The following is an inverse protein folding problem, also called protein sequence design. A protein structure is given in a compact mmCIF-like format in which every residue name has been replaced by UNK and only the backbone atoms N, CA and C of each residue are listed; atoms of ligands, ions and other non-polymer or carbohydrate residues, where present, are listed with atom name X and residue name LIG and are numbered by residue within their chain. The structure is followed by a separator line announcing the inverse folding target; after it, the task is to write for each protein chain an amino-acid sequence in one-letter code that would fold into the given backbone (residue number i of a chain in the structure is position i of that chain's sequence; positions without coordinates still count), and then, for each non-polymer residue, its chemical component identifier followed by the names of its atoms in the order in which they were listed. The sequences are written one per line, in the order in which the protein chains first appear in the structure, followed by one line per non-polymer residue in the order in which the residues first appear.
data_IF_754226368767
#
_entry.id   IF_754226368767
#
_cell.length_a   1.000
_cell.length_b   1.000
_cell.length_c   1.000
_cell.angle_alpha   90.00
_cell.angle_beta   90.00
_cell.angle_gamma   90.00
#
_symmetry.space_group_name_H-M   'P 1'
#
loop_
_entity.id
_entity.type
_entity.pdbx_description
1 polymer ?
#
# COMPACT_ATOMS: atom_id res chain seq x y z
N UNK A 1 -22.25 -30.33 -7.95
CA UNK A 1 -21.92 -29.54 -9.16
C UNK A 1 -22.21 -28.29 -9.20
N UNK A 2 -21.43 -27.33 -8.85
CA UNK A 2 -22.02 -25.74 -9.21
C UNK A 2 -21.23 -25.34 -10.44
N UNK A 3 -21.77 -24.57 -11.46
CA UNK A 3 -21.39 -23.91 -12.53
C UNK A 3 -21.46 -22.87 -12.01
N UNK A 4 -20.06 -21.84 -11.62
CA UNK A 4 -19.98 -20.69 -11.57
C UNK A 4 -19.75 -20.06 -13.09
N UNK A 5 -21.16 -19.14 -13.64
CA UNK A 5 -20.69 -18.61 -14.87
C UNK A 5 -20.74 -17.05 -14.74
N UNK A 6 -19.15 -17.10 -15.12
CA UNK A 6 -18.74 -15.51 -15.22
C UNK A 6 -19.31 -15.26 -16.24
N UNK A 7 -20.23 -14.23 -15.10
CA UNK A 7 -21.20 -13.13 -16.11
C UNK A 7 -19.80 -11.87 -16.61
N UNK A 8 -19.40 -11.92 -17.86
CA UNK A 8 -18.64 -11.15 -18.69
C UNK A 8 -20.19 -9.75 -18.38
N UNK A 9 -19.20 -8.77 -17.59
CA UNK A 9 -20.03 -7.46 -17.34
C UNK A 9 -19.75 -6.58 -18.49
N UNK A 10 -20.68 -5.80 -19.14
CA UNK A 10 -20.70 -4.58 -20.45
C UNK A 10 -19.34 -3.97 -20.02
N UNK A 11 -18.36 -4.09 -21.40
CA UNK A 11 -17.42 -2.47 -20.95
C UNK A 11 -18.77 -1.29 -20.69
N UNK A 12 -19.26 -0.65 -20.46
CA UNK A 12 -19.87 0.59 -20.27
C UNK A 12 -18.43 1.39 -20.62
N UNK A 13 -18.65 1.98 -21.59
CA UNK A 13 -17.74 2.96 -22.23
C UNK A 13 -18.55 4.66 -21.16
N UNK A 14 -18.32 4.92 -20.60
CA UNK A 14 -18.35 5.92 -19.70
C UNK A 14 -17.99 7.17 -20.53
N UNK A 15 -18.54 8.16 -21.95
CA UNK A 15 -18.35 9.22 -22.05
C UNK A 15 -17.43 10.19 -20.85
N UNK A 16 -16.18 9.98 -21.24
CA UNK A 16 -15.33 11.55 -20.27
C UNK A 16 -15.63 12.39 -20.63
N UNK A 17 -16.86 12.88 -19.71
CA UNK A 17 -16.83 14.42 -19.37
C UNK A 17 -15.37 15.26 -18.43
N UNK A 18 -14.76 15.86 -19.27
CA UNK A 18 -13.88 16.86 -18.97
C UNK A 18 -13.33 17.27 -17.32
N UNK A 19 -13.72 16.15 -16.77
CA UNK A 19 -12.97 16.44 -15.04
C UNK A 19 -12.13 15.84 -14.47
N UNK A 20 -11.71 14.91 -14.91
CA UNK A 20 -10.56 13.63 -14.59
C UNK A 20 -9.47 14.57 -15.05
N UNK A 21 -8.27 14.59 -14.67
CA UNK A 21 -6.77 15.27 -14.97
C UNK A 21 -6.31 13.77 -15.43
N UNK A 22 -6.21 13.95 -16.25
CA UNK A 22 -5.25 12.85 -17.47
C UNK A 22 -3.77 12.23 -16.49
N UNK A 23 -3.38 11.23 -16.73
CA UNK A 23 -2.09 10.52 -16.02
C UNK A 23 -1.11 11.38 -16.21
N UNK A 24 -0.86 12.33 -17.50
CA UNK A 24 0.50 13.54 -17.31
C UNK A 24 0.35 14.55 -16.48
N UNK A 25 -1.23 15.05 -15.93
CA UNK A 25 -1.15 15.76 -15.10
C UNK A 25 -0.62 15.72 -13.87
N UNK A 26 -0.91 14.41 -12.90
CA UNK A 26 -1.09 13.69 -12.03
C UNK A 26 0.50 13.85 -11.78
N UNK A 27 0.37 14.18 -10.23
CA UNK A 27 1.91 13.81 -9.76
C UNK A 27 2.23 12.15 -9.67
N UNK A 28 3.59 12.19 -9.35
CA UNK A 28 4.34 11.07 -9.75
C UNK A 28 3.70 9.81 -8.07
N UNK A 29 3.81 10.54 -7.67
CA UNK A 29 3.15 9.78 -6.02
C UNK A 29 1.33 10.42 -6.07
N UNK A 30 0.66 10.25 -7.30
CA UNK A 30 -0.71 10.34 -7.05
C UNK A 30 -1.12 8.57 -7.14
N UNK A 31 -1.79 8.07 -6.22
CA UNK A 31 -1.89 7.12 -5.95
C UNK A 31 -3.10 5.97 -7.09
N UNK A 32 -4.00 7.41 -7.54
CA UNK A 32 -4.89 6.85 -8.96
C UNK A 32 -3.77 6.71 -10.43
N UNK A 33 -2.57 7.29 -10.93
CA UNK A 33 -1.84 7.11 -11.64
C UNK A 33 -1.40 5.90 -11.71
N UNK A 34 -1.46 5.96 -13.65
CA UNK A 34 -1.79 4.40 -14.01
C UNK A 34 -0.56 4.61 -15.01
N UNK A 35 0.98 3.85 -14.58
CA UNK A 35 1.82 4.06 -15.48
C UNK A 35 2.98 3.06 -15.24
N UNK A 36 3.68 2.60 -16.59
CA UNK A 36 5.09 1.74 -16.37
C UNK A 36 5.97 2.30 -15.57
N UNK A 37 6.43 1.30 -14.44
CA UNK A 37 7.41 2.14 -13.53
C UNK A 37 8.24 0.63 -13.07
N UNK A 38 9.61 0.94 -12.75
CA UNK A 38 10.22 0.35 -11.98
C UNK A 38 10.63 0.97 -10.84
N UNK A 39 11.19 0.28 -9.92
CA UNK A 39 11.28 0.81 -8.58
C UNK A 39 12.51 -0.30 -7.64
N UNK A 40 13.28 0.69 -6.72
CA UNK A 40 13.79 -0.34 -5.69
C UNK A 40 13.82 0.80 -4.34
N UNK A 41 13.72 0.44 -3.24
CA UNK A 41 13.04 0.78 -1.98
C UNK A 41 14.61 0.22 -1.13
N UNK A 42 14.41 1.20 -0.43
CA UNK A 42 15.21 0.10 1.06
C UNK A 42 14.37 1.19 2.42
N UNK A 43 14.66 0.06 3.31
CA UNK A 43 13.92 -0.08 4.42
C UNK A 43 14.31 -0.30 5.70
N UNK A 44 14.26 0.15 7.12
CA UNK A 44 14.80 0.01 8.36
C UNK A 44 13.81 0.38 9.04
N UNK A 45 14.03 -0.20 10.63
CA UNK A 45 13.32 0.37 11.87
C UNK A 45 14.83 1.27 11.63
N UNK A 46 13.92 2.31 13.10
CA UNK A 46 15.05 3.27 13.34
C UNK A 46 16.10 3.07 14.28
N UNK A 47 16.32 1.54 14.42
CA UNK A 47 17.49 1.02 15.45
C UNK A 47 18.63 0.69 14.30
N UNK A 48 18.12 0.56 12.75
CA UNK A 48 18.64 0.08 12.46
C UNK A 48 19.43 -1.19 12.21
N UNK A 49 18.76 -2.29 12.67
CA UNK A 49 18.92 -3.95 12.93
C UNK A 49 18.10 -4.41 12.00
N UNK A 50 16.98 -3.91 11.13
CA UNK A 50 16.14 -4.49 10.66
C UNK A 50 16.30 -3.95 8.73
N UNK A 51 17.50 -4.15 8.37
CA UNK A 51 17.18 -3.56 6.55
C UNK A 51 16.75 -4.52 5.72
N UNK A 52 15.34 -3.98 4.95
CA UNK A 52 15.45 -4.53 3.72
C UNK A 52 15.74 -3.82 2.96
N UNK A 53 15.57 -4.54 1.66
CA UNK A 53 15.92 -4.17 0.06
C UNK A 53 14.95 -4.85 -0.80
N UNK A 54 14.12 -3.87 -1.63
CA UNK A 54 12.88 -4.22 -1.88
C UNK A 54 12.68 -3.68 -3.37
N UNK A 55 12.63 -4.12 -4.73
CA UNK A 55 12.25 -4.43 -5.62
C UNK A 55 10.66 -4.03 -6.06
N UNK A 56 10.40 -3.44 -7.31
CA UNK A 56 8.81 -2.91 -7.36
C UNK A 56 8.57 -2.80 -8.96
N UNK A 57 7.61 -3.17 -9.71
CA UNK A 57 6.92 -2.44 -11.12
C UNK A 57 6.01 -2.27 -11.14
N UNK A 58 5.54 -1.63 -11.88
CA UNK A 58 3.90 -1.66 -12.73
C UNK A 58 4.09 -1.78 -14.26
N UNK A 59 3.42 -2.49 -14.73
CA UNK A 59 2.90 -2.29 -16.27
C UNK A 59 1.75 -2.13 -16.54
N UNK A 60 1.56 -0.45 -16.92
CA UNK A 60 0.26 -0.48 -17.53
C UNK A 60 0.11 -0.71 -18.73
N UNK A 61 -1.22 -1.28 -18.65
CA UNK A 61 -2.11 -2.04 -19.95
C UNK A 61 -2.53 -1.28 -20.73
N UNK A 62 -3.42 -0.54 -20.10
CA UNK A 62 -3.62 1.04 -20.80
C UNK A 62 -4.03 2.07 -19.99
N UNK A 63 -5.08 2.73 -20.24
CA UNK A 63 -5.06 4.31 -19.53
C UNK A 63 -5.25 4.17 -18.15
N UNK A 64 -6.43 2.90 -17.96
CA UNK A 64 -7.02 2.58 -16.56
C UNK A 64 -6.69 1.49 -15.82
N UNK A 65 -6.00 0.74 -16.64
CA UNK A 65 -5.18 -0.59 -16.22
C UNK A 65 -3.91 -1.13 -16.00
N UNK A 66 -3.15 -1.05 -14.84
CA UNK A 66 -1.95 -1.89 -14.46
C UNK A 66 -1.74 -3.07 -13.56
N UNK A 67 -0.96 -3.90 -13.96
CA UNK A 67 -0.22 -4.80 -12.88
C UNK A 67 0.67 -4.51 -12.39
N UNK A 68 0.63 -4.98 -10.99
CA UNK A 68 1.56 -4.61 -10.27
C UNK A 68 2.53 -5.73 -9.19
N UNK A 69 3.85 -5.76 -9.48
CA UNK A 69 4.67 -6.76 -8.81
C UNK A 69 5.69 -5.87 -7.72
N UNK A 70 6.10 -7.23 -6.34
CA UNK A 70 6.77 -6.42 -5.85
C UNK A 70 7.88 -7.82 -5.09
N UNK A 71 8.45 -7.75 -4.83
CA UNK A 71 9.84 -8.42 -4.58
C UNK A 71 10.73 -8.04 -3.42
N UNK A 72 11.03 -8.48 -2.11
CA UNK A 72 12.00 -8.07 -1.47
C UNK A 72 13.39 -8.95 -1.48
N UNK A 73 14.75 -8.72 -1.40
CA UNK A 73 15.94 -9.49 -2.15
C UNK A 73 15.73 -10.68 -1.69
N UNK A 74 15.31 -11.44 -0.49
CA UNK A 74 15.20 -12.50 -0.21
C UNK A 74 14.48 -13.78 -0.69
N UNK A 75 13.07 -13.03 -1.27
CA UNK A 75 12.28 -13.55 -1.87
C UNK A 75 11.12 -13.97 -0.88
N UNK A 76 11.79 -13.73 0.59
CA UNK A 76 11.05 -13.96 1.57
C UNK A 76 9.31 -12.99 1.69
N UNK A 77 9.10 -11.76 1.26
CA UNK A 77 8.06 -11.26 0.62
C UNK A 77 8.30 -11.35 -0.84
N UNK A 78 7.11 -11.46 -1.26
CA UNK A 78 6.18 -10.79 -2.49
C UNK A 78 4.87 -10.46 -2.61
N UNK A 79 4.51 -9.84 -3.76
CA UNK A 79 3.46 -9.39 -4.42
C UNK A 79 2.83 -9.35 -6.00
N UNK A 80 2.18 -9.75 -5.70
CA UNK A 80 1.13 -9.50 -7.26
C UNK A 80 -0.22 -8.83 -7.74
N UNK A 81 -0.69 -8.17 -8.44
CA UNK A 81 -1.23 -7.37 -8.01
C UNK A 81 -1.91 -6.33 -9.40
N UNK A 82 -3.26 -5.57 -9.24
CA UNK A 82 -3.39 -4.86 -10.55
C UNK A 82 -4.60 -3.84 -9.58
N UNK A 83 -4.13 -3.05 -10.49
CA UNK A 83 -5.55 -1.69 -10.16
C UNK A 83 -6.07 -1.14 -11.24
N UNK A 84 -7.49 -0.73 -11.14
CA UNK A 84 -8.17 -0.61 -12.36
C UNK A 84 -8.72 0.62 -11.56
N UNK A 85 -8.77 1.79 -12.18
CA UNK A 85 -8.75 3.26 -12.57
C UNK A 85 -10.41 3.08 -13.00
N UNK A 86 -11.30 3.75 -12.01
CA UNK A 86 -12.70 3.80 -12.47
C UNK A 86 -12.95 5.48 -12.51
N UNK A 87 -14.29 6.15 -12.71
CA UNK A 87 -14.22 7.59 -12.35
C UNK A 87 -14.10 8.68 -11.68
N UNK A 88 -14.35 7.99 -10.23
CA UNK A 88 -13.88 8.72 -9.11
C UNK A 88 -13.10 8.11 -8.92
N UNK A 89 -11.95 7.37 -9.01
CA UNK A 89 -11.01 6.66 -7.77
C UNK A 89 -10.50 5.54 -8.80
N UNK A 90 -9.10 4.99 -7.85
CA UNK A 90 -8.81 3.14 -8.48
C UNK A 90 -8.65 2.02 -7.60
N UNK A 91 -9.41 0.81 -7.72
CA UNK A 91 -9.41 -0.20 -6.86
C UNK A 91 -7.86 -0.95 -6.91
N UNK A 92 -7.75 -1.51 -6.40
CA UNK A 92 -6.76 -2.66 -6.38
C UNK A 92 -6.81 -3.53 -5.49
N UNK A 93 -5.96 -4.45 -6.26
CA UNK A 93 -6.34 -5.48 -5.60
C UNK A 93 -4.99 -6.78 -5.70
N UNK A 94 -4.70 -7.28 -4.89
CA UNK A 94 -3.12 -8.09 -4.31
C UNK A 94 -3.32 -9.12 -3.98
N UNK A 95 -2.36 -9.86 -3.96
CA UNK A 95 -2.15 -11.34 -3.77
C UNK A 95 -0.27 -11.80 -3.32
N UNK A 96 -0.22 -11.85 -2.29
CA UNK A 96 0.98 -12.31 -1.78
C UNK A 96 0.93 -12.71 -0.70
N UNK A 97 2.82 -13.44 -0.65
CA UNK A 97 3.37 -14.37 0.36
C UNK A 97 4.50 -13.79 1.37
N UNK A 98 4.39 -13.57 2.80
CA UNK A 98 5.44 -13.69 3.24
C UNK A 98 6.11 -14.94 4.29
N UNK A 99 6.98 -14.90 3.97
CA UNK A 99 7.64 -16.46 4.42
C UNK A 99 8.81 -15.49 5.52
N UNK A 100 8.77 -16.40 7.01
CA UNK A 100 9.50 -15.77 8.23
C UNK A 100 10.76 -17.10 8.50
N UNK A 101 11.86 -16.56 9.20
CA UNK A 101 12.91 -16.99 9.49
C UNK A 101 12.53 -18.23 10.10
N UNK A 102 11.72 -18.13 10.62
CA UNK A 102 11.01 -19.91 11.86
C UNK A 102 10.43 -20.65 10.54
N UNK A 103 10.53 -20.81 8.95
CA UNK A 103 9.44 -21.48 7.81
C UNK A 103 8.30 -20.87 8.00
N UNK A 104 7.53 -20.39 8.93
CA UNK A 104 6.16 -20.27 8.88
C UNK A 104 5.88 -19.23 7.69
N UNK A 105 4.66 -19.66 7.43
CA UNK A 105 4.57 -18.75 5.78
C UNK A 105 2.58 -18.33 5.90
N UNK A 106 2.69 -16.98 5.45
CA UNK A 106 1.78 -16.55 5.31
C UNK A 106 0.86 -15.54 4.08
N UNK A 107 -0.05 -16.03 3.61
CA UNK A 107 -0.65 -15.68 2.25
C UNK A 107 -2.01 -14.58 2.36
N UNK A 108 -1.34 -13.36 1.80
CA UNK A 108 -2.32 -12.51 1.88
C UNK A 108 -2.90 -12.44 0.54
N UNK A 109 -4.43 -11.33 0.78
CA UNK A 109 -5.14 -11.59 -0.36
C UNK A 109 -5.89 -9.85 0.27
N UNK A 110 -5.87 -8.85 -0.57
CA UNK A 110 -6.24 -7.38 -0.39
C UNK A 110 -7.05 -6.98 -1.80
N UNK A 111 -8.35 -6.03 -1.17
CA UNK A 111 -8.45 -5.62 -2.16
C UNK A 111 -9.01 -3.96 -1.34
N UNK A 112 -8.64 -2.58 -1.73
CA UNK A 112 -8.73 -1.11 -1.73
C UNK A 112 -9.13 -0.30 -2.44
N UNK A 113 -9.04 1.07 -2.47
CA UNK A 113 -9.67 1.85 -3.06
C UNK A 113 -8.96 3.06 -2.67
N UNK A 114 -8.32 3.90 -3.30
CA UNK A 114 -8.55 5.33 -3.03
C UNK A 114 -9.21 6.52 -4.19
N UNK A 115 -9.79 7.35 -3.08
CA UNK A 115 -10.64 8.29 -3.91
C UNK A 115 -10.33 9.45 -3.73
N UNK A 116 -9.42 10.30 -5.17
CA UNK A 116 -8.78 11.92 -4.96
C UNK A 116 -10.25 12.65 -4.68
N UNK A 117 -9.90 13.71 -3.65
CA UNK A 117 -11.33 14.67 -3.25
C UNK A 117 -11.12 16.18 -4.25
N UNK A 118 -10.19 15.50 -5.17
CA UNK A 118 -9.41 16.94 -6.16
C UNK A 118 -10.73 16.59 -7.48
N UNK A 119 -11.10 15.35 -7.64
CA UNK A 119 -12.40 15.51 -8.54
C UNK A 119 -13.79 15.99 -7.96
N UNK A 120 -13.46 16.11 -6.93
CA UNK A 120 -14.70 17.27 -6.30
C UNK A 120 -14.67 18.41 -6.13
N UNK A 121 -13.45 19.22 -6.18
CA UNK A 121 -12.89 19.99 -6.13
C UNK A 121 -12.47 20.59 -4.69
N UNK A 122 -12.45 19.57 -3.89
CA UNK A 122 -11.45 19.47 -2.26
C UNK A 122 -10.05 19.29 -2.50
N UNK A 123 -9.38 20.74 -2.40
CA UNK A 123 -7.96 20.89 -2.95
C UNK A 123 -7.72 21.85 -1.61
N UNK A 124 -7.69 22.24 -0.22
CA UNK A 124 -7.50 22.99 0.92
C UNK A 124 -6.42 23.35 0.84
N UNK A 125 -5.44 24.80 0.71
CA UNK A 125 -4.48 24.75 0.67
C UNK A 125 -3.74 24.33 -0.09
N UNK A 126 -3.72 23.88 -1.40
CA UNK A 126 -3.00 23.02 -2.32
C UNK A 126 -2.65 21.81 -1.63
N UNK A 127 -3.29 21.06 -0.65
CA UNK A 127 -3.56 19.64 -0.40
C UNK A 127 -4.20 19.04 -1.33
N UNK A 128 -3.88 17.61 -2.28
CA UNK A 128 -4.92 16.59 -2.54
C UNK A 128 -5.13 15.48 -1.27
N UNK A 129 -6.13 15.23 -1.37
CA UNK A 129 -6.55 14.15 -0.05
C UNK A 129 -7.44 13.27 -1.02
N UNK A 130 -6.44 11.65 -0.51
CA UNK A 130 -7.27 10.49 -1.16
C UNK A 130 -7.34 9.99 -0.23
N UNK A 131 -8.93 9.59 0.45
CA UNK A 131 -9.44 8.65 1.30
C UNK A 131 -9.41 7.80 0.67
N UNK A 132 -8.72 6.45 1.32
CA UNK A 132 -8.58 5.26 1.33
C UNK A 132 -9.18 4.18 2.21
N UNK A 133 -9.49 3.17 1.34
CA UNK A 133 -10.69 1.81 2.22
C UNK A 133 -9.79 0.57 1.59
N UNK A 134 -10.51 -0.37 2.33
CA UNK A 134 -9.32 -1.25 1.68
C UNK A 134 -10.02 -2.90 2.75
N UNK A 135 -9.75 -4.18 2.41
CA UNK A 135 -9.92 -5.16 3.05
C UNK A 135 -8.44 -6.05 2.71
N UNK A 136 -8.34 -6.32 4.11
CA UNK A 136 -7.55 -7.78 4.29
C UNK A 136 -7.68 -8.98 4.60
N UNK A 137 -7.40 -10.24 3.74
CA UNK A 137 -7.63 -11.35 4.37
C UNK A 137 -6.29 -12.03 4.44
N UNK A 138 -6.17 -12.91 5.23
CA UNK A 138 -4.31 -13.44 5.93
C UNK A 138 -4.85 -15.05 6.05
N UNK A 139 -4.15 -15.87 5.35
CA UNK A 139 -3.91 -17.35 6.02
C UNK A 139 -2.82 -18.09 5.89
N UNK A 140 -2.80 -18.77 6.32
CA UNK A 140 -0.95 -19.53 7.22
C UNK A 140 -0.70 -19.77 8.61
N UNK A 141 0.14 -19.78 8.68
CA UNK A 141 1.05 -20.41 9.93
C UNK A 141 0.71 -19.02 10.81
N UNK A 142 0.82 -19.15 11.81
CA UNK A 142 0.67 -17.63 12.63
C UNK A 142 1.79 -18.34 13.80
N UNK A 143 2.82 -17.17 13.78
CA UNK A 143 3.85 -17.41 14.64
C UNK A 143 2.96 -17.33 16.10
N UNK A 144 3.52 -18.33 16.72
CA UNK A 144 3.01 -18.70 18.32
C UNK A 144 3.88 -17.61 18.90
N UNK A 145 3.46 -16.61 19.39
CA UNK A 145 4.57 -15.49 19.59
C UNK A 145 4.16 -15.83 21.34
N UNK A 146 5.17 -16.45 21.77
CA UNK A 146 5.42 -16.79 23.65
C UNK A 146 5.72 -15.06 23.83
N UNK A 147 5.14 -14.23 24.45
CA UNK A 147 4.74 -12.95 25.16
C UNK A 147 6.37 -13.00 25.08
N UNK A 148 6.78 -14.57 26.15
CA UNK A 148 8.41 -14.30 27.52
C UNK A 148 9.37 -14.30 26.29
N UNK A 149 9.20 -14.04 24.93
CA UNK A 149 10.49 -14.28 24.05
C UNK A 149 10.76 -13.40 22.66
N UNK A 150 10.71 -11.83 23.37
CA UNK A 150 9.97 -10.78 22.44
C UNK A 150 10.71 -10.44 21.15
N UNK A 151 11.95 -11.10 20.97
CA UNK A 151 12.77 -11.00 20.04
C UNK A 151 12.27 -11.65 18.28
N UNK A 152 11.80 -12.83 18.20
CA UNK A 152 11.08 -13.44 17.68
C UNK A 152 9.68 -12.95 16.51
N UNK A 153 8.88 -12.37 17.52
CA UNK A 153 7.32 -11.60 17.21
C UNK A 153 7.53 -10.41 16.22
N UNK A 154 8.32 -9.89 16.03
CA UNK A 154 8.57 -8.50 15.74
C UNK A 154 8.07 -9.00 14.34
N UNK A 155 6.23 -8.78 13.73
CA UNK A 155 6.16 -9.03 12.24
C UNK A 155 4.52 -9.55 12.21
N UNK A 156 4.02 -9.45 11.05
CA UNK A 156 4.07 -8.52 9.89
C UNK A 156 3.80 -7.29 9.77
N UNK A 157 4.35 -6.11 10.42
CA UNK A 157 3.49 -4.57 9.88
C UNK A 157 2.95 -4.25 8.92
N UNK A 158 2.99 -3.00 8.55
CA UNK A 158 2.62 -2.65 7.20
C UNK A 158 3.19 -3.09 6.31
N UNK A 159 2.33 -3.61 5.44
CA UNK A 159 2.88 -4.12 4.12
C UNK A 159 2.42 -3.28 3.25
N UNK A 160 1.94 -2.09 3.25
CA UNK A 160 1.88 -1.23 1.79
C UNK A 160 3.02 -0.72 2.04
N UNK A 161 3.51 -0.45 0.66
CA UNK A 161 4.45 0.67 -0.10
C UNK A 161 3.54 1.86 -0.08
N UNK A 162 4.03 2.93 0.08
CA UNK A 162 3.56 4.34 0.14
C UNK A 162 3.65 4.84 -1.59
N UNK A 163 4.44 4.21 -2.53
CA UNK A 163 3.71 3.62 -3.82
C UNK A 163 2.99 3.72 -4.43
N UNK A 164 1.77 3.59 -4.04
CA UNK A 164 0.25 3.47 -4.16
C UNK A 164 -0.20 1.99 -4.53
N UNK A 165 0.57 1.26 -5.37
CA UNK A 165 0.29 -0.07 -6.04
C UNK A 165 0.42 -1.08 -5.74
N UNK A 166 0.34 -1.24 -4.41
CA UNK A 166 0.40 -2.39 -3.70
C UNK A 166 -1.03 -2.45 -2.35
N UNK A 167 -0.92 -1.13 -2.48
CA UNK A 167 -2.14 -0.98 -1.12
C UNK A 167 -2.00 -0.82 0.18
N UNK A 168 -2.30 0.03 0.99
CA UNK A 168 -2.12 -0.11 2.30
C UNK A 168 -2.94 -1.30 2.99
N UNK A 169 -2.29 -2.13 4.34
CA UNK A 169 -2.84 -3.32 4.14
C UNK A 169 -1.98 -3.20 5.81
N UNK A 170 -2.91 -3.67 7.04
CA UNK A 170 -1.89 -3.77 8.08
C UNK A 170 -2.23 -5.38 7.79
N UNK A 171 -1.51 -6.39 8.30
CA UNK A 171 -1.30 -7.59 8.22
C UNK A 171 -1.86 -8.16 9.28
N UNK A 172 -3.06 -8.85 9.66
CA UNK A 172 -3.44 -9.61 10.77
C UNK A 172 -2.39 -11.03 10.24
N UNK A 173 -2.16 -11.68 11.44
CA UNK A 173 -1.72 -12.85 11.26
C UNK A 173 -2.27 -14.09 10.62
N UNK A 174 -3.60 -14.24 10.93
CA UNK A 174 -4.47 -15.18 10.59
C UNK A 174 -5.90 -14.46 10.74
N UNK A 175 -6.22 -14.23 9.81
CA UNK A 175 -8.01 -13.54 9.71
C UNK A 175 -8.39 -12.32 8.82
N UNK A 176 -9.11 -11.47 9.20
CA UNK A 176 -9.36 -10.30 8.22
C UNK A 176 -9.52 -9.22 8.83
N UNK A 177 -8.92 -8.44 7.95
CA UNK A 177 -9.24 -6.61 8.85
C UNK A 177 -9.66 -5.89 7.23
N UNK A 178 -10.65 -4.83 7.95
CA UNK A 178 -10.68 -3.54 6.87
C UNK A 178 -10.00 -2.32 7.65
N UNK A 179 -9.58 -1.60 6.81
CA UNK A 179 -8.69 -0.30 6.83
C UNK A 179 -9.55 0.63 6.42
N UNK A 180 -9.30 1.44 6.91
CA UNK A 180 -9.98 3.51 6.62
C UNK A 180 -8.37 4.28 6.74
N UNK A 181 -8.32 4.79 6.14
CA UNK A 181 -7.09 5.98 6.34
C UNK A 181 -7.40 7.05 5.21
N UNK A 182 -6.15 8.21 5.45
CA UNK A 182 -6.18 9.02 4.04
C UNK A 182 -4.65 8.95 3.59
N UNK A 183 -4.39 9.33 2.42
CA UNK A 183 -3.02 9.55 1.85
C UNK A 183 -3.33 11.06 1.13
N UNK A 184 -2.12 12.07 1.30
CA UNK A 184 -2.55 13.39 1.36
C UNK A 184 -0.87 13.98 0.37
N UNK A 185 -0.80 14.26 -0.64
CA UNK A 185 -0.13 14.96 -1.05
C UNK A 185 0.43 16.80 -1.16
N UNK A 186 1.42 17.43 -0.56
CA UNK A 186 0.71 19.03 -0.91
C UNK A 186 2.48 19.22 -2.08
N UNK A 187 2.16 19.90 -3.35
CA UNK A 187 3.27 20.23 -4.04
C UNK A 187 3.53 21.59 -2.67
N UNK A 188 4.75 21.02 -2.77
CA UNK A 188 5.92 22.59 -2.43
C UNK A 188 6.96 23.21 -3.12
N UNK A 189 6.92 22.68 -4.55
CA UNK A 189 7.38 23.11 -5.66
C UNK A 189 7.15 22.69 -6.52
N UNK A 190 7.61 22.86 -8.07
CA UNK A 190 7.64 22.14 -9.01
C UNK A 190 8.00 20.46 -9.26
N UNK A 191 9.29 20.38 -8.60
CA UNK A 191 9.52 18.82 -8.13
C UNK A 191 9.56 18.56 -6.74
N UNK A 192 9.55 19.20 -5.32
CA UNK A 192 9.32 18.45 -4.32
C UNK A 192 7.63 18.55 -4.14
N UNK A 193 7.46 17.74 -3.15
CA UNK A 193 6.30 17.38 -2.27
C UNK A 193 5.91 16.69 -1.00
N UNK A 194 5.22 17.05 -0.28
CA UNK A 194 5.41 16.38 1.07
C UNK A 194 4.10 15.67 0.55
N UNK A 195 4.47 14.11 1.19
CA UNK A 195 3.55 13.37 1.50
C UNK A 195 2.92 13.02 2.85
N UNK A 196 2.15 12.35 3.22
CA UNK A 196 1.36 12.09 4.46
C UNK A 196 0.46 11.19 4.84
N UNK A 197 0.34 10.41 5.32
CA UNK A 197 -0.62 9.23 5.65
C UNK A 197 -1.23 9.08 7.22
N UNK A 198 -2.21 8.64 7.30
CA UNK A 198 -2.83 8.03 8.25
C UNK A 198 -4.25 7.33 8.11
N UNK A 199 -4.33 6.50 9.19
CA UNK A 199 -5.36 5.48 9.43
C UNK A 199 -5.48 4.39 10.28
N UNK A 200 -6.50 3.97 10.15
CA UNK A 200 -6.46 2.92 11.22
C UNK A 200 -7.20 1.76 10.39
N UNK A 201 -7.23 0.18 11.30
CA UNK A 201 -7.43 -0.36 10.90
C UNK A 201 -8.48 -1.58 12.14
N UNK A 202 -9.17 -2.87 11.47
CA UNK A 202 -10.22 -3.48 12.58
C UNK A 202 -10.28 -4.85 11.68
N UNK A 203 -10.19 -5.54 13.17
CA UNK A 203 -9.98 -7.17 12.42
C UNK A 203 -11.04 -7.76 12.89
N UNK A 204 -10.65 -9.06 12.69
CA UNK A 204 -11.39 -10.18 12.99
C UNK A 204 -10.58 -10.70 14.73
N UNK A 205 -11.18 -11.96 15.57
CA UNK A 205 -10.74 -11.49 16.75
C UNK A 205 -9.15 -12.77 16.31
N UNK A 206 -7.83 -12.22 17.48
CA UNK A 206 -7.19 -12.87 17.95
C UNK A 206 -7.61 -14.12 19.02
N UNK A 207 -6.25 -14.74 18.51
CA UNK A 207 -5.75 -16.23 19.82
C UNK A 207 -6.58 -16.14 21.34
N UNK A 208 -6.52 -14.42 21.67
CA UNK A 208 -6.67 -14.33 22.89
C UNK A 208 -8.18 -13.58 22.78
N UNK A 209 -8.97 -14.40 22.19
CA UNK A 209 -10.29 -13.48 21.63
C UNK A 209 -10.58 -11.94 21.78
N UNK A 210 -9.96 -11.00 21.69
CA UNK A 210 -9.84 -9.75 21.04
C UNK A 210 -9.80 -9.27 19.62
N UNK A 211 -10.56 -8.56 19.51
CA UNK A 211 -10.84 -8.08 18.02
C UNK A 211 -9.63 -6.85 17.93
N UNK A 212 -8.46 -7.52 16.59
CA UNK A 212 -7.52 -6.88 15.53
C UNK A 212 -7.79 -5.54 15.69
N UNK A 213 -7.36 -4.48 16.31
CA UNK A 213 -6.88 -3.17 16.11
C UNK A 213 -5.78 -2.22 15.43
N UNK A 214 -5.80 -1.98 14.74
CA UNK A 214 -4.28 -1.18 14.73
C UNK A 214 -3.92 0.37 14.15
N UNK A 215 -2.92 0.79 13.74
CA UNK A 215 -3.38 2.19 13.31
C UNK A 215 -1.85 2.72 12.85
N UNK A 216 -1.95 3.46 12.13
CA UNK A 216 -0.66 3.59 10.95
C UNK A 216 -0.45 5.43 10.82
N UNK A 217 0.69 5.44 10.65
CA UNK A 217 0.36 7.34 10.47
C UNK A 217 2.33 7.56 9.65
N UNK A 218 2.41 8.29 8.94
CA UNK A 218 3.84 8.18 8.40
C UNK A 218 3.67 10.36 7.20
N UNK A 219 4.78 10.32 7.55
CA UNK A 219 5.24 11.80 6.64
C UNK A 219 6.77 11.86 5.83
N UNK A 220 6.77 12.11 4.96
CA UNK A 220 7.88 11.87 3.71
C UNK A 220 7.88 13.03 3.34
N UNK A 221 8.80 13.10 2.25
CA UNK A 221 9.45 13.86 0.66
C UNK A 221 9.57 13.54 -0.51
N UNK A 222 8.91 13.95 -1.48
CA UNK A 222 8.92 12.77 -2.92
C UNK A 222 9.81 14.29 -3.58
N UNK A 223 10.62 13.62 -4.32
CA UNK A 223 11.47 14.94 -5.34
C UNK A 223 11.53 14.03 -6.68
N UNK A 224 10.48 14.65 -7.85
CA UNK A 224 11.42 14.39 -9.32
C UNK A 224 12.46 14.61 -9.80
N UNK A 225 13.66 14.31 -10.19
CA UNK A 225 14.67 14.82 -10.88
C UNK A 225 14.15 15.61 -12.20
N UNK A 226 12.98 14.42 -12.90
CA UNK A 226 12.15 14.98 -14.38
C UNK A 226 11.59 14.28 -14.57
N UNK A 227 10.93 14.15 -15.50
CA UNK A 227 9.31 12.76 -16.44
C UNK A 227 9.63 11.74 -15.53
N UNK A 228 10.96 10.75 -15.41
CA UNK A 228 11.37 9.57 -15.53
C UNK A 228 11.69 9.10 -13.94
N UNK A 229 12.37 10.19 -13.38
CA UNK A 229 13.44 9.84 -12.16
C UNK A 229 12.88 10.53 -11.17
N UNK A 230 12.07 9.82 -10.07
CA UNK A 230 12.13 10.25 -8.89
C UNK A 230 12.37 9.60 -7.55
N UNK A 231 12.63 10.52 -6.62
CA UNK A 231 13.23 9.77 -5.31
C UNK A 231 12.19 10.38 -4.31
N UNK A 232 11.45 9.27 -3.33
CA UNK A 232 11.03 9.74 -2.13
C UNK A 232 11.86 9.06 -0.41
N UNK A 233 11.31 9.54 0.64
CA UNK A 233 11.96 9.56 1.66
C UNK A 233 10.75 9.40 2.52
N UNK A 234 10.22 8.44 3.19
CA UNK A 234 9.44 8.34 4.31
C UNK A 234 9.21 7.66 5.41
N UNK A 235 8.87 8.34 6.81
CA UNK A 235 8.78 7.81 7.85
C UNK A 235 7.72 7.52 8.40
N UNK A 236 7.39 6.41 9.05
CA UNK A 236 6.44 6.07 9.71
C UNK A 236 6.11 5.36 10.81
N UNK A 237 5.34 5.19 11.47
CA UNK A 237 4.57 4.73 12.55
C UNK A 237 3.20 3.68 12.53
N UNK A 238 3.74 3.02 13.12
CA UNK A 238 2.12 1.65 13.43
C UNK A 238 2.56 0.68 14.59
N UNK A 239 1.24 0.68 14.72
CA UNK A 239 1.35 -0.13 16.14
C UNK A 239 -0.62 -0.92 15.95
N UNK A 240 -0.53 -1.99 16.67
CA UNK A 240 -1.39 -3.22 16.70
C UNK A 240 -1.48 -3.81 18.07
N UNK A 241 -2.52 -4.16 18.38
CA UNK A 241 -2.69 -4.73 19.81
C UNK A 241 -2.67 -6.42 19.88
N UNK A 242 -2.13 -6.55 18.78
CA UNK A 242 -1.75 -8.04 17.86
C UNK A 242 -0.49 -8.54 18.48
N UNK A 243 0.42 -7.62 17.78
CA UNK A 243 1.93 -8.36 17.56
C UNK A 243 3.23 -7.54 17.85
N UNK A 244 2.48 -6.25 18.42
CA UNK A 244 3.40 -4.82 18.79
C UNK A 244 3.49 -4.84 20.19
N UNK A 245 4.54 -4.79 20.86
CA UNK A 245 4.12 -4.62 22.71
C UNK A 245 4.75 -2.80 22.35
N UNK A 246 5.36 -2.10 21.50
CA UNK A 246 5.95 -1.19 21.10
C UNK A 246 5.53 -0.50 19.90
N UNK A 247 5.08 0.71 19.57
CA UNK A 247 4.78 0.99 18.05
C UNK A 247 5.71 0.79 17.33
N UNK A 248 5.69 0.38 16.11
CA UNK A 248 7.29 -0.17 15.22
C UNK A 248 7.43 1.40 14.41
N UNK A 249 8.64 1.49 14.51
CA UNK A 249 8.80 3.10 13.61
C UNK A 249 10.13 2.39 12.81
N UNK A 250 9.48 2.89 11.22
CA UNK A 250 10.41 2.81 10.24
C UNK A 250 11.12 3.62 9.56
N UNK A 251 11.60 3.31 8.43
CA UNK A 251 12.04 4.45 7.30
C UNK A 251 12.30 3.98 6.07
N UNK A 252 12.00 4.55 4.81
CA UNK A 252 12.07 3.92 3.69
C UNK A 252 12.43 5.21 2.74
N UNK A 253 13.49 4.45 1.92
CA UNK A 253 14.12 5.45 0.96
C UNK A 253 13.91 4.51 -0.19
N UNK A 254 12.76 5.56 -1.45
CA UNK A 254 12.80 4.76 -2.71
C UNK A 254 13.34 5.44 -3.87
N UNK A 255 13.61 4.99 -4.77
CA UNK A 255 14.03 6.22 -6.24
C UNK A 255 12.92 4.62 -7.38
N UNK A 256 12.41 5.32 -8.30
CA UNK A 256 11.61 4.84 -9.25
C UNK A 256 12.03 5.75 -10.29
N UNK A 257 11.68 4.98 -11.49
CA UNK A 257 12.40 4.90 -13.04
C UNK A 257 10.79 4.96 -13.61
N UNK A 258 10.24 5.78 -14.10
CA UNK A 258 9.05 5.89 -15.06
C UNK A 258 9.32 5.53 -16.71
N UNK A 259 8.71 5.14 -17.73
CA UNK A 259 8.80 4.42 -18.46
C UNK A 259 8.05 6.22 -19.71
#
# INVERSE_FOLDING_TARGET
MFLFTLGLLPALAFAQSGIVKTNKEKSDDDPTRVTTKVGVAWSDNYDMNDSDVQFSGSLALDEARKINVKINTDASEWRVGGSWLFPIGIFNFNFGKNEFPNGASQTNYSIGTFLPLSYFGFEPAGFQFFPMAGYSYNTGDTFGCDKDKHKACSQPGFSGDLSEENGFGLVDSSGSSGYLGVFMIKPLTANLRLLSVAGGSYGSKNDDGDNYKGYFAGVGLGYSFDKHNSVSAFTYVQDNNTYIDDAEKKIKVSYKYQF
#
